data_IF_193794592219
#
_entry.id   IF_193794592219
#
_cell.length_a   1.000
_cell.length_b   1.000
_cell.length_c   1.000
_cell.angle_alpha   90.00
_cell.angle_beta   90.00
_cell.angle_gamma   90.00
#
_symmetry.space_group_name_H-M   'P 1'
#
loop_
_entity.id
_entity.type
_entity.pdbx_description
1 polymer ?
#
# COMPACT_ATOMS: atom_id res chain seq x y z
N UNK A 1 -20.78 12.63 -21.68
CA UNK A 1 -20.73 13.06 -20.31
C UNK A 1 -19.76 11.97 -19.78
N UNK A 2 -18.20 12.64 -19.33
CA UNK A 2 -17.24 11.98 -18.75
C UNK A 2 -17.87 11.66 -17.27
N UNK A 3 -17.83 10.48 -16.89
CA UNK A 3 -18.18 10.24 -15.42
C UNK A 3 -17.60 10.25 -14.53
N UNK A 4 -18.35 10.93 -13.13
CA UNK A 4 -17.72 11.61 -12.22
C UNK A 4 -16.67 10.80 -11.60
N UNK A 5 -15.60 11.20 -11.41
CA UNK A 5 -14.63 10.28 -10.70
C UNK A 5 -15.61 9.95 -9.06
N UNK A 6 -15.63 8.69 -8.87
CA UNK A 6 -17.10 8.06 -7.91
C UNK A 6 -15.87 7.61 -6.47
N UNK A 7 -14.12 8.27 -6.51
CA UNK A 7 -13.31 7.75 -5.57
C UNK A 7 -12.92 9.03 -4.54
N UNK A 8 -13.18 9.32 -3.74
CA UNK A 8 -13.10 10.37 -2.38
C UNK A 8 -11.57 10.36 -2.02
N UNK A 9 -10.81 9.04 -2.81
CA UNK A 9 -9.75 9.36 -3.17
C UNK A 9 -9.41 10.22 -4.33
N UNK A 10 -8.82 11.02 -4.64
CA UNK A 10 -7.97 12.64 -5.56
C UNK A 10 -7.35 11.20 -6.08
N UNK A 11 -7.46 10.87 -7.66
CA UNK A 11 -6.74 10.24 -8.43
C UNK A 11 -5.14 10.52 -8.25
N UNK A 12 -4.65 8.73 -7.65
CA UNK A 12 -3.05 8.68 -7.80
C UNK A 12 -2.48 10.09 -7.88
N UNK A 13 -2.62 10.74 -9.41
CA UNK A 13 -1.54 11.87 -10.05
C UNK A 13 -2.01 13.02 -9.63
N UNK A 14 -3.28 13.47 -8.97
CA UNK A 14 -3.79 14.52 -8.15
C UNK A 14 -2.87 14.57 -6.82
N UNK A 15 -2.58 13.35 -6.23
CA UNK A 15 -2.08 13.39 -4.84
C UNK A 15 -0.19 13.67 -4.88
N UNK A 16 0.39 13.21 -5.98
CA UNK A 16 1.05 13.34 -6.53
C UNK A 16 1.60 14.67 -6.94
N UNK A 17 0.64 15.57 -7.26
CA UNK A 17 0.79 17.03 -8.16
C UNK A 17 0.97 17.89 -6.91
N UNK A 18 0.11 17.91 -5.87
CA UNK A 18 0.14 19.03 -4.74
C UNK A 18 0.76 19.08 -3.72
N UNK A 19 1.57 17.98 -3.48
CA UNK A 19 3.37 17.81 -2.66
C UNK A 19 4.42 17.05 -3.27
N UNK A 20 5.39 17.32 -3.81
CA UNK A 20 6.44 16.75 -3.95
C UNK A 20 7.55 18.00 -4.16
N UNK A 21 7.60 19.47 -3.48
CA UNK A 21 8.53 20.23 -3.83
C UNK A 21 9.85 19.27 -2.61
N UNK A 22 10.15 18.52 -2.55
CA UNK A 22 11.54 18.41 -1.77
C UNK A 22 12.58 18.44 -2.88
N UNK A 23 13.53 19.32 -1.83
CA UNK A 23 14.74 19.72 -2.62
C UNK A 23 15.26 18.75 -2.92
N UNK A 24 16.08 18.73 -4.14
CA UNK A 24 17.24 17.49 -4.93
C UNK A 24 18.22 16.85 -3.86
N UNK A 25 18.70 16.83 -2.54
CA UNK A 25 19.83 16.40 -1.54
C UNK A 25 19.78 15.06 -1.25
N UNK A 26 18.53 15.44 0.00
CA UNK A 26 19.11 14.32 0.97
C UNK A 26 17.93 12.96 0.66
N UNK A 27 17.61 12.76 0.08
CA UNK A 27 15.91 11.17 -0.16
C UNK A 27 16.42 11.01 -1.73
N UNK A 28 16.57 9.46 -1.74
CA UNK A 28 16.79 8.47 -2.65
C UNK A 28 15.99 8.70 -3.79
N UNK A 29 16.13 8.97 -4.95
CA UNK A 29 15.17 8.97 -5.98
C UNK A 29 14.59 7.66 -6.05
N UNK A 30 13.41 7.61 -7.11
CA UNK A 30 12.65 6.76 -7.51
C UNK A 30 13.81 5.32 -8.25
N UNK A 31 14.51 6.02 -9.24
CA UNK A 31 15.37 5.44 -9.79
C UNK A 31 16.76 4.72 -8.88
N UNK A 32 16.81 5.18 -7.79
CA UNK A 32 18.46 4.48 -6.55
C UNK A 32 16.66 3.37 -6.16
N UNK A 33 16.02 3.95 -5.47
CA UNK A 33 15.16 2.70 -4.70
C UNK A 33 14.86 1.49 -5.96
N UNK A 34 14.50 1.72 -7.00
CA UNK A 34 13.91 0.64 -8.02
C UNK A 34 15.61 -0.39 -8.46
N UNK A 35 17.08 -0.32 -8.00
CA UNK A 35 18.06 -0.89 -8.14
C UNK A 35 18.17 -1.89 -7.00
N UNK A 36 16.85 -1.42 -5.91
CA UNK A 36 17.07 -2.83 -5.30
C UNK A 36 16.44 -3.78 -5.19
N UNK A 37 15.69 -3.80 -6.84
CA UNK A 37 14.88 -4.87 -6.89
C UNK A 37 15.88 -5.99 -8.14
N UNK A 38 15.44 -7.57 -7.33
CA UNK A 38 16.35 -7.89 -7.89
C UNK A 38 16.38 -8.37 -9.27
N UNK A 39 17.45 -8.41 -9.87
CA UNK A 39 17.19 -8.58 -11.93
C UNK A 39 17.04 -10.30 -11.86
N UNK A 40 15.97 -10.74 -12.68
CA UNK A 40 15.83 -11.94 -12.66
C UNK A 40 16.44 -12.21 -14.28
N UNK A 41 17.20 -11.09 -14.56
CA UNK A 41 17.24 -12.06 -16.39
C UNK A 41 19.27 -12.38 -15.96
N UNK A 42 19.62 -12.87 -16.86
CA UNK A 42 20.83 -13.45 -17.05
C UNK A 42 21.68 -12.40 -17.36
N UNK A 43 22.62 -11.84 -16.51
CA UNK A 43 23.46 -11.15 -17.17
C UNK A 43 23.98 -10.94 -18.11
N UNK A 44 24.48 -12.08 -18.87
CA UNK A 44 24.58 -12.68 -20.26
C UNK A 44 23.74 -11.74 -20.65
N UNK A 45 24.24 -10.51 -21.63
CA UNK A 45 23.46 -9.61 -22.51
C UNK A 45 21.90 -9.12 -21.71
N UNK A 46 22.42 -7.88 -20.87
CA UNK A 46 21.47 -7.18 -19.99
C UNK A 46 22.06 -6.20 -20.89
N UNK A 47 21.48 -5.18 -22.01
CA UNK A 47 21.57 -4.16 -22.46
C UNK A 47 21.16 -2.91 -21.73
N UNK A 48 20.05 -3.07 -20.82
CA UNK A 48 19.40 -1.93 -20.29
C UNK A 48 19.20 -1.81 -18.97
N UNK A 49 19.56 -1.52 -17.79
CA UNK A 49 19.53 -1.29 -16.46
C UNK A 49 18.09 -1.69 -16.15
N UNK A 50 18.05 -2.68 -15.26
CA UNK A 50 16.71 -3.00 -14.31
C UNK A 50 16.05 -1.84 -14.36
N UNK A 51 16.23 -0.98 -13.28
CA UNK A 51 15.63 0.08 -12.52
C UNK A 51 14.91 1.24 -13.71
N UNK A 52 16.13 0.93 -15.13
CA UNK A 52 15.73 2.02 -16.20
C UNK A 52 14.41 1.29 -16.91
N UNK A 53 14.45 0.05 -17.24
CA UNK A 53 13.27 -0.40 -18.12
C UNK A 53 12.20 -0.27 -17.36
N UNK A 54 12.13 -0.43 -15.24
CA UNK A 54 10.92 -0.34 -14.94
C UNK A 54 10.50 1.37 -14.56
N UNK A 55 11.42 1.96 -14.62
CA UNK A 55 11.22 3.58 -14.98
C UNK A 55 10.36 4.07 -15.82
N UNK A 56 10.51 3.58 -16.78
CA UNK A 56 10.15 3.80 -18.70
C UNK A 56 9.13 2.69 -18.46
N UNK A 57 8.59 1.58 -17.78
CA UNK A 57 7.22 0.93 -17.66
C UNK A 57 6.13 1.84 -16.39
N UNK A 58 7.08 2.72 -16.02
CA UNK A 58 6.04 3.24 -14.61
C UNK A 58 5.75 4.53 -15.51
N UNK A 59 6.67 5.54 -15.90
CA UNK A 59 6.44 6.45 -17.05
C UNK A 59 4.74 6.19 -18.10
N UNK A 60 5.00 4.58 -18.91
CA UNK A 60 4.31 5.02 -20.09
C UNK A 60 2.58 4.12 -18.92
N UNK A 61 2.55 3.63 -17.74
CA UNK A 61 1.54 3.08 -17.47
C UNK A 61 0.94 4.80 -16.77
N UNK A 62 1.69 5.88 -15.86
CA UNK A 62 1.44 7.13 -15.59
C UNK A 62 0.63 8.08 -16.96
N UNK A 63 1.31 7.71 -18.22
CA UNK A 63 0.57 8.31 -19.12
C UNK A 63 -0.44 7.83 -19.64
N UNK A 64 -1.13 6.48 -18.87
CA UNK A 64 -1.73 5.79 -19.21
C UNK A 64 -1.70 4.63 -20.41
N UNK A 65 -0.47 4.29 -20.39
CA UNK A 65 -0.51 2.73 -21.25
C UNK A 65 -1.60 1.64 -20.56
N UNK A 66 -2.56 1.11 -20.78
CA UNK A 66 -3.01 -0.25 -20.26
C UNK A 66 -2.71 -1.59 -20.61
N UNK A 67 -1.69 -1.50 -21.50
CA UNK A 67 -1.16 -2.81 -22.46
C UNK A 67 0.64 -3.00 -23.06
N UNK A 68 1.04 -4.21 -22.25
CA UNK A 68 2.28 -4.16 -22.85
C UNK A 68 2.98 -4.02 -24.01
N UNK A 69 1.88 -3.63 -25.44
CA UNK A 69 2.16 -2.90 -26.47
C UNK A 69 2.15 -1.87 -26.17
N UNK A 70 1.38 -1.06 -25.70
CA UNK A 70 0.83 0.34 -25.37
C UNK A 70 2.37 1.21 -24.71
N UNK A 71 2.79 0.27 -23.69
CA UNK A 71 4.02 0.58 -23.42
C UNK A 71 5.10 0.47 -23.97
N UNK A 72 5.27 -0.37 -25.00
CA UNK A 72 6.45 -0.63 -25.69
C UNK A 72 6.22 0.80 -26.92
N UNK A 73 5.31 1.21 -27.23
CA UNK A 73 4.91 1.98 -28.49
C UNK A 73 5.56 3.37 -27.36
N UNK A 74 5.03 3.64 -26.05
CA UNK A 74 4.96 4.70 -25.53
C UNK A 74 6.49 5.30 -24.81
N UNK A 75 7.67 4.36 -24.98
CA UNK A 75 8.90 4.20 -24.60
C UNK A 75 9.60 4.42 -26.56
N UNK A 76 9.24 4.04 -27.32
CA UNK A 76 9.61 4.05 -28.80
C UNK A 76 9.48 5.44 -28.76
N UNK A 77 8.16 6.19 -28.36
CA UNK A 77 8.10 7.70 -29.20
C UNK A 77 8.04 8.53 -27.63
N UNK A 78 9.12 8.22 -26.77
CA UNK A 78 9.19 9.34 -25.54
C UNK A 78 10.33 10.27 -25.96
N UNK A 79 10.18 11.27 -25.60
CA UNK A 79 10.98 12.54 -25.72
C UNK A 79 12.45 12.10 -25.18
N UNK A 80 13.51 12.76 -25.63
CA UNK A 80 14.98 12.59 -25.89
C UNK A 80 14.89 13.09 -24.29
N UNK A 81 14.54 14.07 -23.89
CA UNK A 81 14.86 14.47 -22.65
C UNK A 81 14.45 13.49 -21.91
N UNK A 82 13.53 12.98 -21.66
CA UNK A 82 12.57 11.68 -20.47
C UNK A 82 13.48 10.65 -20.55
N UNK A 83 14.18 10.36 -21.92
CA UNK A 83 15.25 9.22 -22.13
C UNK A 83 15.97 9.27 -20.86
N UNK A 84 16.80 10.46 -21.34
CA UNK A 84 18.26 10.88 -20.44
C UNK A 84 17.77 10.86 -19.19
N UNK A 85 16.60 11.53 -18.98
CA UNK A 85 16.29 11.55 -17.26
C UNK A 85 16.41 10.64 -16.52
N UNK A 86 15.59 9.63 -17.04
CA UNK A 86 15.50 8.36 -16.80
C UNK A 86 16.96 7.15 -16.83
N UNK A 87 18.21 7.77 -17.70
CA UNK A 87 19.11 7.33 -17.48
C UNK A 87 19.29 6.21 -18.85
N UNK A 88 18.82 6.54 -19.97
CA UNK A 88 18.69 5.53 -21.24
C UNK A 88 20.05 6.20 -21.81
N UNK A 89 20.98 5.49 -22.02
CA UNK A 89 22.34 6.35 -22.47
C UNK A 89 21.86 6.07 -24.49
N UNK A 90 22.78 7.01 -25.16
CA UNK A 90 22.79 6.95 -26.75
C UNK A 90 23.56 5.97 -26.72
N UNK A 91 23.63 4.92 -27.96
CA UNK A 91 24.01 3.91 -28.43
C UNK A 91 26.21 4.48 -28.92
N UNK A 92 27.11 3.41 -28.95
CA UNK A 92 28.18 4.39 -28.74
C UNK A 92 28.90 4.32 -30.70
N UNK A 93 27.78 2.96 -31.58
CA UNK A 93 27.79 3.34 -32.53
C UNK A 93 26.56 3.26 -33.32
N UNK A 94 25.54 3.64 -32.97
CA UNK A 94 24.15 3.67 -33.65
C UNK A 94 23.69 5.17 -33.62
N UNK A 95 23.05 6.21 -34.32
CA UNK A 95 23.10 7.50 -34.17
C UNK A 95 21.47 7.49 -33.49
N UNK A 96 21.31 6.21 -32.79
CA UNK A 96 19.96 6.03 -31.92
C UNK A 96 19.96 5.67 -30.36
N UNK A 97 19.42 5.94 -29.89
CA UNK A 97 19.14 5.60 -28.49
C UNK A 97 18.90 3.96 -28.42
N UNK A 98 19.29 3.45 -27.83
CA UNK A 98 18.73 2.22 -27.69
C UNK A 98 17.92 1.84 -26.38
N UNK A 99 16.36 1.70 -26.76
CA UNK A 99 15.21 1.38 -25.70
C UNK A 99 15.50 0.43 -25.69
N UNK A 100 14.45 -0.55 -24.68
CA UNK A 100 13.91 -1.61 -24.52
C UNK A 100 13.23 -1.62 -25.17
N UNK A 101 12.73 -3.18 -26.23
CA UNK A 101 11.57 -3.01 -26.63
C UNK A 101 10.30 -3.92 -25.95
N UNK A 102 9.35 -3.80 -26.84
CA UNK A 102 7.83 -4.42 -25.88
C UNK A 102 8.43 -5.44 -25.43
N UNK A 103 8.87 -6.65 -26.03
CA UNK A 103 9.38 -7.95 -25.85
C UNK A 103 10.40 -8.04 -24.69
N UNK A 104 11.29 -7.16 -24.62
CA UNK A 104 12.29 -6.79 -23.48
C UNK A 104 11.30 -6.94 -22.38
N UNK A 105 10.42 -6.00 -22.17
CA UNK A 105 9.42 -5.19 -21.36
C UNK A 105 8.71 -6.75 -20.72
N UNK A 106 8.08 -7.27 -21.43
CA UNK A 106 6.99 -8.71 -21.56
C UNK A 106 8.36 -9.48 -20.34
N UNK A 107 9.21 -9.68 -21.29
CA UNK A 107 9.88 -11.06 -20.37
C UNK A 107 10.34 -10.41 -19.10
N UNK A 108 10.40 -9.42 -18.76
CA UNK A 108 11.18 -8.85 -17.40
C UNK A 108 9.75 -8.78 -16.48
N UNK A 109 8.42 -8.48 -16.65
CA UNK A 109 7.28 -7.82 -16.30
C UNK A 109 6.44 -9.54 -15.52
N UNK A 110 6.87 -10.73 -16.56
CA UNK A 110 6.59 -11.97 -16.27
C UNK A 110 7.81 -12.62 -15.24
N UNK A 111 8.65 -12.12 -15.13
CA UNK A 111 9.94 -13.19 -14.05
C UNK A 111 10.20 -12.13 -12.67
N UNK A 112 9.82 -10.71 -12.68
CA UNK A 112 9.85 -10.08 -11.64
C UNK A 112 9.32 -10.23 -10.00
N UNK A 113 10.02 -10.25 -9.21
CA UNK A 113 9.57 -10.38 -7.93
C UNK A 113 8.73 -8.96 -7.73
N UNK A 114 7.29 -8.91 -7.63
CA UNK A 114 6.80 -8.11 -7.08
C UNK A 114 6.22 -7.62 -5.80
N UNK A 115 6.53 -8.78 -5.06
CA UNK A 115 6.76 -8.10 -3.42
C UNK A 115 8.02 -7.36 -3.26
N UNK A 116 9.33 -7.39 -3.74
CA UNK A 116 10.45 -6.59 -4.11
C UNK A 116 9.96 -5.58 -4.71
N UNK A 117 9.49 -5.10 -5.80
CA UNK A 117 9.34 -3.96 -6.30
C UNK A 117 8.13 -2.80 -5.74
N UNK A 118 6.95 -3.64 -5.12
CA UNK A 118 6.48 -2.87 -3.82
C UNK A 118 6.90 -2.49 -2.40
N UNK A 119 7.62 -3.32 -2.28
CA UNK A 119 9.17 -2.46 -1.07
C UNK A 119 9.71 -1.38 -1.46
N UNK A 120 10.34 -1.63 -2.87
CA UNK A 120 10.97 -0.40 -3.29
C UNK A 120 10.46 0.58 -3.45
N UNK A 121 9.00 0.73 -3.78
CA UNK A 121 8.53 2.08 -4.54
C UNK A 121 7.21 2.37 -3.27
N UNK A 122 7.29 1.34 -1.86
CA UNK A 122 6.53 1.62 -0.30
C UNK A 122 7.63 2.65 0.33
N UNK A 123 8.94 2.14 0.21
CA UNK A 123 10.21 3.12 0.42
C UNK A 123 10.11 4.24 0.13
N UNK A 124 10.31 4.26 -1.08
CA UNK A 124 10.61 5.51 -1.68
C UNK A 124 9.30 6.44 -1.48
N UNK A 125 8.26 6.02 -1.80
CA UNK A 125 7.31 6.83 -0.61
C UNK A 125 6.91 7.11 -0.04
N UNK A 126 7.65 6.51 1.75
CA UNK A 126 7.70 6.51 2.60
C UNK A 126 8.83 7.52 3.05
N UNK A 127 9.83 7.75 2.18
CA UNK A 127 11.08 8.73 2.25
C UNK A 127 10.46 10.12 2.27
N UNK A 128 9.35 10.45 1.33
CA UNK A 128 8.42 11.56 1.00
C UNK A 128 7.37 11.38 1.69
N UNK A 129 6.99 10.85 2.54
CA UNK A 129 6.04 11.46 3.91
C UNK A 129 6.66 13.10 4.57
N UNK A 130 5.47 13.71 4.16
CA UNK A 130 5.20 15.13 5.37
C UNK A 130 5.90 14.48 6.57
N UNK A 131 6.72 15.46 7.23
CA UNK A 131 6.55 15.37 8.59
C UNK A 131 5.91 15.30 9.31
N UNK A 132 4.63 14.99 10.16
CA UNK A 132 3.50 14.97 10.72
C UNK A 132 3.60 15.31 12.68
N UNK A 133 3.26 16.36 12.36
CA UNK A 133 2.65 16.18 14.39
C UNK A 133 1.55 15.69 14.80
N UNK A 134 1.85 15.17 15.32
CA UNK A 134 0.61 13.80 16.26
C UNK A 134 0.73 12.62 15.56
N UNK A 135 -0.58 11.65 15.71
CA UNK A 135 -0.56 10.65 15.74
C UNK A 135 -0.66 10.19 14.41
N UNK A 136 -0.35 9.05 13.47
CA UNK A 136 -0.29 8.92 12.16
C UNK A 136 -1.37 8.00 12.20
N UNK A 137 -2.08 8.12 10.69
CA UNK A 137 -3.18 7.13 10.71
C UNK A 137 -2.62 6.36 9.87
N UNK A 138 -3.00 4.46 9.87
CA UNK A 138 -2.31 3.58 8.86
C UNK A 138 -3.51 2.56 8.94
N UNK A 139 -4.34 2.53 7.46
CA UNK A 139 -5.14 1.85 7.18
C UNK A 139 -4.44 0.52 6.49
N UNK A 140 -4.50 -1.16 6.97
CA UNK A 140 -4.39 -2.28 6.44
C UNK A 140 -5.68 -3.21 5.92
N UNK A 141 -5.69 -2.85 5.02
CA UNK A 141 -6.89 -3.56 3.69
C UNK A 141 -6.41 -4.21 2.62
N UNK A 142 -7.36 -5.53 2.42
CA UNK A 142 -7.00 -6.52 1.83
C UNK A 142 -8.14 -6.62 0.35
N UNK A 143 -7.24 -5.93 -0.88
CA UNK A 143 -8.39 -6.02 -2.42
C UNK A 143 -7.55 -6.98 -3.32
N UNK A 144 -9.03 -7.69 -3.66
CA UNK A 144 -8.81 -8.36 -5.52
C UNK A 144 -8.71 -7.64 -6.40
N UNK A 145 -7.20 -7.77 -7.58
CA UNK A 145 -7.45 -6.82 -7.99
C UNK A 145 -8.25 -7.29 -9.10
N UNK A 146 -9.06 -6.45 -9.89
CA UNK A 146 -10.25 -7.25 -11.09
C UNK A 146 -9.41 -7.02 -12.74
N UNK A 147 -9.50 -8.37 -13.06
CA UNK A 147 -8.52 -8.71 -14.23
C UNK A 147 -7.45 -9.38 -14.62
N UNK A 148 -6.65 -9.47 -13.26
CA UNK A 148 -5.48 -10.20 -12.65
C UNK A 148 -5.51 -11.20 -12.06
N UNK A 149 -5.23 -12.22 -12.77
CA UNK A 149 -5.05 -13.71 -12.56
C UNK A 149 -3.71 -14.32 -12.82
N UNK A 150 -3.36 -14.83 -11.61
CA UNK A 150 -2.31 -16.08 -11.97
C UNK A 150 -2.10 -17.10 -12.36
N UNK A 151 -1.37 -17.76 -12.89
CA UNK A 151 -1.31 -19.20 -13.53
C UNK A 151 -2.46 -20.33 -12.87
N UNK A 152 -3.62 -20.46 -13.61
CA UNK A 152 -4.13 -21.36 -13.34
C UNK A 152 -5.84 -20.62 -12.87
N UNK A 153 -5.69 -19.31 -13.02
CA UNK A 153 -6.79 -18.61 -12.40
C UNK A 153 -7.19 -18.29 -11.68
N UNK A 154 -5.77 -17.97 -10.89
CA UNK A 154 -5.98 -17.87 -8.82
C UNK A 154 -5.73 -16.08 -9.32
N UNK A 155 -6.61 -15.22 -8.21
CA UNK A 155 -7.58 -14.26 -8.33
C UNK A 155 -6.41 -13.17 -7.41
N UNK A 156 -5.47 -12.59 -7.61
CA UNK A 156 -4.45 -11.85 -7.30
C UNK A 156 -5.52 -10.68 -6.10
N UNK A 157 -4.93 -11.69 -4.93
CA UNK A 157 -5.17 -10.55 -3.66
C UNK A 157 -4.18 -9.93 -2.92
N UNK A 158 -3.95 -8.40 -2.87
CA UNK A 158 -3.14 -7.50 -2.40
C UNK A 158 -3.48 -7.22 -1.13
N UNK A 159 -2.90 -7.38 -0.07
CA UNK A 159 -2.90 -6.45 1.34
C UNK A 159 -2.18 -5.39 1.44
N UNK A 160 -2.55 -4.23 1.44
CA UNK A 160 -2.34 -3.10 1.66
C UNK A 160 -1.96 -2.33 3.02
N UNK A 161 -0.89 -1.58 3.06
CA UNK A 161 -1.10 -0.59 4.03
C UNK A 161 -0.83 1.17 3.85
N UNK A 162 -2.26 1.59 3.95
CA UNK A 162 -2.10 3.29 3.30
C UNK A 162 -2.30 4.15 4.50
N UNK A 163 -1.85 5.31 4.04
CA UNK A 163 -1.42 6.46 4.98
C UNK A 163 -2.99 6.59 4.63
N UNK A 164 -3.57 7.17 5.89
CA UNK A 164 -5.16 8.14 5.68
C UNK A 164 -5.09 9.31 4.90
N UNK A 165 -4.09 10.05 5.40
CA UNK A 165 -3.90 11.79 5.17
C UNK A 165 -3.35 11.99 3.95
N UNK A 166 -2.82 11.19 3.19
CA UNK A 166 -2.00 11.32 2.16
C UNK A 166 -2.81 10.46 0.79
N UNK A 167 -2.85 9.17 1.27
CA UNK A 167 -3.85 7.47 0.51
C UNK A 167 -2.56 7.47 -0.13
N UNK A 168 -0.90 7.87 0.38
CA UNK A 168 0.27 6.74 -0.16
C UNK A 168 0.06 5.22 0.43
N UNK A 169 0.26 4.12 -0.59
CA UNK A 169 0.41 2.91 -0.14
C UNK A 169 2.14 2.89 0.27
N UNK A 170 2.17 2.12 1.63
CA UNK A 170 3.15 1.96 2.08
C UNK A 170 3.83 1.18 1.95
N UNK A 171 2.95 0.07 1.91
CA UNK A 171 3.42 -1.14 1.84
C UNK A 171 2.31 -2.28 1.31
N UNK A 172 2.67 -3.15 0.16
CA UNK A 172 1.91 -4.15 -0.11
C UNK A 172 2.43 -5.19 -0.14
N UNK A 173 1.62 -6.59 -0.43
CA UNK A 173 2.23 -8.04 -0.31
C UNK A 173 0.78 -8.49 -0.87
N UNK A 174 1.28 -9.84 -1.90
CA UNK A 174 0.62 -10.71 -2.66
C UNK A 174 0.46 -11.53 -1.05
N UNK A 175 -1.09 -11.81 -0.86
CA UNK A 175 -1.30 -12.90 0.10
C UNK A 175 -1.89 -14.15 -0.06
N UNK A 176 -1.33 -14.51 -1.36
CA UNK A 176 -1.31 -15.84 -2.19
C UNK A 176 -2.61 -16.25 -1.78
N UNK A 177 -3.06 -17.94 -1.77
CA UNK A 177 -4.23 -17.85 -1.26
C UNK A 177 -5.12 -17.17 -0.03
N UNK A 178 -6.94 -17.14 0.24
CA UNK A 178 -7.02 -16.28 0.72
C UNK A 178 -7.51 -16.76 2.01
N UNK A 179 -6.60 -17.95 2.70
CA UNK A 179 -6.99 -18.52 4.06
C UNK A 179 -5.26 -17.63 4.51
N UNK A 180 -4.60 -17.21 3.80
CA UNK A 180 -3.35 -16.48 4.58
C UNK A 180 -3.42 -15.43 4.88
N UNK A 181 -4.50 -14.15 4.60
CA UNK A 181 -4.46 -12.89 4.86
C UNK A 181 -4.03 -12.65 6.28
N UNK A 182 -4.63 -12.89 7.42
CA UNK A 182 -3.92 -13.02 8.88
C UNK A 182 -2.53 -13.31 8.76
N UNK A 183 -1.93 -14.24 8.22
CA UNK A 183 -0.43 -14.24 8.60
C UNK A 183 0.42 -13.64 7.57
N UNK A 184 0.15 -12.58 6.61
CA UNK A 184 0.39 -11.57 6.12
C UNK A 184 0.47 -10.37 6.55
N UNK A 185 -0.08 -9.83 7.75
CA UNK A 185 -1.05 -8.63 8.60
C UNK A 185 0.97 -8.47 9.12
N UNK A 186 1.37 -8.67 9.71
CA UNK A 186 2.60 -8.62 10.08
C UNK A 186 3.61 -8.38 9.43
N UNK A 187 4.01 -9.55 8.22
CA UNK A 187 5.38 -9.56 7.03
C UNK A 187 4.88 -8.43 6.27
N UNK A 188 3.62 -7.81 6.44
CA UNK A 188 3.52 -6.57 5.19
C UNK A 188 3.55 -5.11 6.38
N UNK A 189 3.64 -5.50 7.71
CA UNK A 189 3.72 -4.42 8.44
C UNK A 189 5.33 -3.94 8.89
N UNK A 190 6.10 -5.11 8.53
CA UNK A 190 7.81 -5.31 8.51
C UNK A 190 7.69 -4.52 7.55
N UNK A 191 7.45 -4.28 6.66
CA UNK A 191 7.63 -3.26 5.39
C UNK A 191 7.48 -1.75 5.38
N UNK A 192 7.16 -1.35 6.59
CA UNK A 192 6.85 -0.19 7.40
C UNK A 192 7.39 0.04 8.48
N UNK A 193 8.70 0.86 7.80
CA UNK A 193 10.10 1.16 9.15
C UNK A 193 9.86 1.59 10.23
N UNK A 194 8.58 2.61 10.73
CA UNK A 194 8.76 3.37 11.75
C UNK A 194 6.82 3.53 11.98
N UNK A 195 6.12 2.47 12.85
CA UNK A 195 4.90 2.41 13.74
C UNK A 195 5.01 3.19 14.59
N UNK A 196 6.04 3.73 15.12
CA UNK A 196 6.26 4.59 16.43
C UNK A 196 4.67 5.50 16.50
N UNK A 197 3.54 5.84 17.61
CA UNK A 197 2.94 6.58 16.87
C UNK A 197 2.15 6.73 16.05
N UNK A 198 1.78 5.53 15.24
CA UNK A 198 0.88 4.82 14.27
C UNK A 198 -0.69 4.52 14.49
N UNK A 199 -1.60 5.02 14.47
CA UNK A 199 -2.75 4.28 14.68
C UNK A 199 -3.07 3.13 13.39
N UNK A 200 -2.97 2.25 13.83
CA UNK A 200 -3.49 1.27 12.43
C UNK A 200 -4.45 0.89 12.84
N UNK A 201 -5.62 1.12 11.65
CA UNK A 201 -7.12 0.61 11.23
C UNK A 201 -6.98 -0.63 10.85
N UNK A 202 -7.52 -1.79 11.22
CA UNK A 202 -7.86 -2.70 10.12
C UNK A 202 -9.06 -3.17 10.26
N UNK A 203 -9.48 -4.33 8.87
CA UNK A 203 -10.87 -4.75 9.48
C UNK A 203 -11.01 -5.76 9.93
N UNK A 204 -12.26 -6.51 10.36
CA UNK A 204 -12.56 -7.67 11.62
C UNK A 204 -11.99 -8.65 11.36
N UNK A 205 -11.39 -9.02 10.14
CA UNK A 205 -10.74 -10.08 10.15
C UNK A 205 -9.19 -10.11 11.13
N UNK A 206 -8.79 -9.04 10.66
CA UNK A 206 -7.21 -8.81 11.46
C UNK A 206 -7.87 -8.76 13.10
N UNK A 207 -8.62 -8.36 13.60
CA UNK A 207 -9.17 -8.60 15.27
C UNK A 207 -8.67 -9.60 15.51
N UNK A 208 -7.01 -10.28 16.38
CA UNK A 208 -6.96 -10.92 16.92
C UNK A 208 -5.85 -10.38 17.77
N UNK A 209 -5.47 -11.26 18.87
CA UNK A 209 -4.47 -11.30 19.87
C UNK A 209 -3.07 -10.77 19.55
N UNK A 210 -2.32 -11.73 18.53
CA UNK A 210 -1.28 -11.65 17.81
C UNK A 210 -1.06 -10.40 17.30
N UNK A 211 -2.15 -9.62 16.48
CA UNK A 211 -1.73 -8.50 16.01
C UNK A 211 -1.98 -7.34 17.09
N UNK A 212 -3.00 -7.25 17.78
CA UNK A 212 -2.87 -6.04 18.68
C UNK A 212 -1.97 -6.07 19.81
N UNK A 213 -1.05 -7.28 20.33
CA UNK A 213 0.13 -7.40 21.10
C UNK A 213 1.49 -7.00 19.91
N UNK A 214 1.61 -7.37 18.44
CA UNK A 214 2.89 -6.55 17.44
C UNK A 214 2.65 -5.32 17.40
N UNK A 215 1.31 -4.75 17.13
CA UNK A 215 1.47 -3.38 17.12
C UNK A 215 1.77 -2.84 18.78
N UNK A 216 1.32 -3.13 19.61
CA UNK A 216 1.97 -2.32 20.99
C UNK A 216 3.09 -2.37 20.94
N UNK A 217 3.75 -3.89 21.02
CA UNK A 217 5.16 -4.41 20.77
C UNK A 217 6.04 -3.12 19.80
N UNK A 218 5.55 -2.96 18.68
CA UNK A 218 5.96 -1.78 17.37
C UNK A 218 5.77 -0.26 18.72
N UNK A 219 5.42 0.06 19.53
CA UNK A 219 4.68 1.02 20.04
C UNK A 219 3.60 1.88 18.95
N UNK A 220 3.02 0.84 17.98
CA UNK A 220 1.78 1.72 17.57
C UNK A 220 0.33 1.43 18.32
N UNK A 221 -0.49 2.25 17.88
CA UNK A 221 -2.11 1.99 18.15
C UNK A 221 -2.59 1.31 17.36
N UNK A 222 -3.75 1.05 17.62
CA UNK A 222 -4.60 0.15 17.06
C UNK A 222 -6.52 0.60 17.15
N UNK A 223 -6.80 0.79 15.81
CA UNK A 223 -8.26 0.88 15.76
C UNK A 223 -8.78 -0.88 15.30
N UNK A 224 -9.56 -1.42 16.22
CA UNK A 224 -10.00 -2.77 15.07
C UNK A 224 -11.49 -3.18 15.18
N UNK A 225 -12.43 -3.69 14.19
CA UNK A 225 -13.50 -3.72 14.27
C UNK A 225 -14.04 -5.24 14.81
N UNK A 226 -14.34 -4.93 15.96
CA UNK A 226 -15.02 -6.53 16.20
C UNK A 226 -16.33 -6.56 15.47
N UNK A 227 -16.56 -7.94 14.92
CA UNK A 227 -17.96 -8.66 14.34
C UNK A 227 -18.16 -9.67 15.06
N UNK A 228 -18.46 -10.92 14.22
CA UNK A 228 -19.31 -11.93 14.69
C UNK A 228 -18.01 -12.79 14.78
N UNK A 229 -16.84 -12.61 14.55
CA UNK A 229 -15.11 -13.66 14.57
C UNK A 229 -15.02 -13.37 15.94
N UNK A 230 -15.41 -12.17 17.10
CA UNK A 230 -15.15 -12.09 18.70
C UNK A 230 -16.59 -12.60 18.95
N UNK A 231 -16.97 -13.19 19.21
CA UNK A 231 -18.43 -13.47 19.66
C UNK A 231 -18.41 -13.42 21.18
N UNK A 232 -17.02 -13.56 22.06
CA UNK A 232 -17.32 -13.66 23.68
C UNK A 232 -16.69 -11.87 23.82
N UNK A 233 -16.21 -11.22 23.14
CA UNK A 233 -15.87 -9.74 23.08
C UNK A 233 -16.90 -8.73 22.68
N UNK A 234 -17.62 -9.64 21.67
CA UNK A 234 -18.83 -8.51 20.90
C UNK A 234 -19.78 -8.35 22.14
N UNK A 235 -19.79 -10.06 22.97
CA UNK A 235 -20.76 -9.64 24.02
C UNK A 235 -20.49 -8.77 25.27
N UNK A 236 -19.50 -8.71 25.55
CA UNK A 236 -19.40 -7.60 26.11
C UNK A 236 -19.15 -6.26 25.91
N UNK A 237 -18.47 -6.04 24.80
CA UNK A 237 -18.88 -5.09 24.52
C UNK A 237 -19.95 -3.98 23.94
N UNK A 238 -21.21 -5.14 23.41
CA UNK A 238 -22.65 -5.05 24.04
C UNK A 238 -23.37 -4.39 25.17
N UNK A 239 -22.95 -5.28 26.26
CA UNK A 239 -23.35 -5.15 27.84
C UNK A 239 -23.09 -3.91 28.12
N UNK A 240 -21.83 -2.88 27.58
CA UNK A 240 -21.92 -1.28 28.23
C UNK A 240 -22.77 -0.62 28.15
N UNK A 241 -22.91 0.57 28.93
CA UNK A 241 -24.29 0.98 29.33
C UNK A 241 -23.80 2.38 28.13
N UNK A 242 -24.12 1.86 26.72
CA UNK A 242 -24.45 2.80 25.20
C UNK A 242 -25.59 3.65 25.50
N UNK A 243 -26.76 3.65 25.97
CA UNK A 243 -27.60 4.51 26.18
C UNK A 243 -27.07 6.05 26.98
N UNK A 244 -26.09 5.48 28.29
CA UNK A 244 -25.89 6.69 29.12
C UNK A 244 -23.95 7.71 28.18
N UNK A 245 -23.37 7.02 27.58
CA UNK A 245 -22.42 7.27 26.86
C UNK A 245 -23.00 8.42 25.73
N UNK A 246 -21.71 9.52 25.81
CA UNK A 246 -22.56 10.60 25.03
C UNK A 246 -22.19 10.27 23.62
N UNK A 247 -22.61 11.00 22.68
CA UNK A 247 -22.58 10.73 21.28
C UNK A 247 -21.70 11.81 20.71
N UNK A 248 -20.74 11.36 20.80
CA UNK A 248 -19.04 12.34 20.30
C UNK A 248 -18.94 12.92 19.04
N UNK A 249 -20.00 11.91 18.02
CA UNK A 249 -20.10 12.36 16.47
C UNK A 249 -20.94 11.86 15.44
N UNK A 250 -21.93 12.27 14.88
CA UNK A 250 -22.24 12.02 13.97
C UNK A 250 -22.31 12.91 12.49
N UNK A 251 -22.08 11.66 11.49
CA UNK A 251 -22.16 12.18 9.87
C UNK A 251 -23.61 11.47 9.39
N UNK A 252 -23.86 11.88 8.18
CA UNK A 252 -25.21 11.67 7.33
C UNK A 252 -24.05 11.49 6.14
N UNK A 253 -24.13 10.37 5.09
CA UNK A 253 -23.97 10.61 3.83
C UNK A 253 -24.53 9.46 2.63
N UNK A 254 -24.47 10.24 1.68
CA UNK A 254 -24.96 9.35 0.83
C UNK A 254 -24.11 9.25 -0.75
N UNK A 255 -24.14 7.83 -1.48
CA UNK A 255 -23.19 7.58 -2.03
C UNK A 255 -22.74 5.86 -2.76
N UNK A 256 -22.74 5.39 -3.67
CA UNK A 256 -22.46 4.46 -4.28
C UNK A 256 -24.21 3.71 -4.37
N UNK A 257 -25.17 4.49 -4.17
CA UNK A 257 -26.46 3.75 -3.82
C UNK A 257 -26.75 3.67 -2.45
N UNK A 258 -26.13 4.14 -1.51
CA UNK A 258 -26.33 3.70 0.26
C UNK A 258 -26.15 4.98 0.58
N UNK A 259 -27.16 4.94 1.07
CA UNK A 259 -27.34 5.98 2.28
C UNK A 259 -26.64 5.54 3.53
N UNK A 260 -25.78 6.40 4.55
CA UNK A 260 -25.07 6.16 5.44
C UNK A 260 -25.26 6.81 6.76
N UNK A 261 -25.52 6.22 7.92
CA UNK A 261 -25.51 7.21 9.13
C UNK A 261 -24.30 6.35 10.28
N UNK A 262 -23.12 7.60 9.91
CA UNK A 262 -22.12 6.97 11.04
C UNK A 262 -22.28 7.86 12.19
N UNK A 263 -21.83 7.41 13.85
CA UNK A 263 -22.40 7.54 14.84
C UNK A 263 -20.84 7.06 15.86
N UNK A 264 -20.48 8.22 16.56
CA UNK A 264 -19.18 7.37 17.24
C UNK A 264 -19.57 8.02 18.74
N UNK A 265 -19.34 6.68 19.34
CA UNK A 265 -19.59 6.83 21.07
C UNK A 265 -17.61 6.44 21.59
N UNK A 266 -17.29 6.94 22.81
CA UNK A 266 -16.60 6.82 22.97
C UNK A 266 -16.11 6.19 24.99
N UNK A 267 -16.19 5.19 24.90
CA UNK A 267 -16.00 4.75 26.41
C UNK A 267 -14.48 3.95 26.51
N UNK A 268 -13.85 4.51 28.33
CA UNK A 268 -13.06 4.16 28.50
C UNK A 268 -13.18 3.27 29.54
N UNK A 269 -12.77 1.62 28.96
CA UNK A 269 -12.84 0.28 29.74
C UNK A 269 -11.94 -0.16 30.62
N UNK A 270 -11.83 -0.59 31.67
CA UNK A 270 -10.25 -0.17 32.60
C UNK A 270 -10.20 -1.88 32.25
N UNK A 271 -11.17 -3.12 32.18
CA UNK A 271 -10.69 -4.15 32.03
C UNK A 271 -11.83 -4.86 30.53
N UNK A 272 -11.86 -4.76 29.74
CA UNK A 272 -11.87 -5.63 28.98
C UNK A 272 -10.98 -6.69 28.33
N UNK A 273 -11.55 -7.79 28.47
CA UNK A 273 -11.12 -8.77 27.83
C UNK A 273 -11.18 -8.88 26.23
N UNK A 274 -10.51 -7.51 25.98
CA UNK A 274 -9.56 -7.45 24.60
C UNK A 274 -8.49 -8.29 24.83
N UNK A 275 -7.94 -8.18 23.56
CA UNK A 275 -6.64 -8.99 23.42
C UNK A 275 -5.54 -8.49 24.12
N UNK A 276 -5.33 -8.73 25.63
CA UNK A 276 -4.19 -8.21 26.34
C UNK A 276 -3.12 -9.86 26.31
N UNK A 277 -1.98 -8.75 25.36
CA UNK A 277 -1.05 -9.42 25.14
C UNK A 277 -0.28 -10.30 26.40
N UNK A 278 -0.65 -9.68 27.49
CA UNK A 278 -0.06 -10.75 28.20
C UNK A 278 -0.99 -11.69 29.18
N UNK A 279 -0.96 -12.69 29.45
CA UNK A 279 -1.74 -13.79 29.59
C UNK A 279 -1.34 -13.98 31.03
N UNK A 280 -1.70 -12.86 31.97
CA UNK A 280 -1.42 -12.84 33.56
C UNK A 280 -2.95 -12.56 34.02
N UNK A 281 -3.48 -14.33 34.42
CA UNK A 281 -4.18 -14.58 35.41
C UNK A 281 -3.42 -13.81 36.60
N UNK A 282 -3.66 -12.74 37.07
CA UNK A 282 -3.18 -12.22 38.60
C UNK A 282 -4.57 -11.78 39.61
N UNK A 283 -4.65 -12.44 40.41
CA UNK A 283 -5.81 -12.05 41.26
C UNK A 283 -5.51 -10.72 41.97
N UNK A 284 -6.40 -10.32 42.28
CA UNK A 284 -6.77 -8.55 42.48
C UNK A 284 -5.90 -8.37 43.99
N UNK A 285 -4.98 -7.55 43.88
CA UNK A 285 -4.88 -6.22 44.92
C UNK A 285 -5.50 -4.84 45.01
#
# INVERSE_FOLDING_TARGET
>A
MPADASSAIPLALDQLREHLDVGPGEVPGLLERLTQVPDPRDPRGVRHALSVVLALTACAVLAGATSLLAVGEWISDAPPQVLEGLGVCPDPVLPRRLVPAETTVRRLQTRIDGDALDRAVGGWLADRRPASAGLRGLSVDGKSLRGAAKARGRKVHLLAAVEHTTGLVLAQLDVGEKTGETRRFQPLLDNVADLAGTVVTSDALHTQREHAAYLLGRRAHYIAIVKGNQKKLRKQLKSLPWQEIPLQGRTRGSGHGRSEIRRIKVATVRTTTAPDPAGNSGEPR
#
